data_IF_706414136357
#
_entry.id   IF_706414136357
#
_cell.length_a   1.000
_cell.length_b   1.000
_cell.length_c   1.000
_cell.angle_alpha   90.00
_cell.angle_beta   90.00
_cell.angle_gamma   90.00
#
_symmetry.space_group_name_H-M   'P 1'
#
loop_
_entity.id
_entity.type
_entity.pdbx_description
1 polymer ?
#
# COMPACT_ATOMS: atom_id res chain seq x y z
N UNK A 1 25.62 63.99 -5.90
CA UNK A 1 25.19 62.35 -6.46
C UNK A 1 23.82 61.94 -4.96
N UNK A 2 22.97 62.11 -6.04
CA UNK A 2 21.61 61.10 -5.13
C UNK A 2 20.73 60.43 -6.29
N UNK A 3 21.36 59.34 -6.73
CA UNK A 3 20.74 58.18 -7.33
C UNK A 3 20.02 57.31 -6.59
N UNK A 4 18.97 57.09 -6.01
CA UNK A 4 18.18 56.25 -6.08
C UNK A 4 18.09 54.71 -5.83
N UNK A 5 17.36 54.48 -4.42
CA UNK A 5 15.87 54.51 -4.79
C UNK A 5 15.07 53.50 -5.28
N UNK A 6 15.92 53.25 -6.15
CA UNK A 6 15.10 51.77 -7.32
C UNK A 6 15.85 50.29 -6.69
N UNK A 7 16.71 50.44 -5.81
CA UNK A 7 17.17 48.92 -5.04
C UNK A 7 16.08 48.63 -4.37
N UNK A 8 15.16 49.22 -3.69
CA UNK A 8 14.18 48.55 -2.60
C UNK A 8 13.08 47.69 -2.98
N UNK A 9 12.53 47.56 -4.13
CA UNK A 9 11.28 47.39 -4.98
C UNK A 9 11.18 45.97 -5.28
N UNK A 10 12.58 45.47 -6.26
CA UNK A 10 12.41 45.01 -7.08
C UNK A 10 12.98 43.30 -6.38
N UNK A 11 12.95 43.37 -5.16
CA UNK A 11 13.81 42.20 -4.73
C UNK A 11 12.43 41.49 -3.31
N UNK A 12 11.21 42.55 -3.51
CA UNK A 12 9.99 41.71 -3.30
C UNK A 12 9.52 41.09 -3.82
N UNK A 13 9.69 40.98 -5.59
CA UNK A 13 9.40 39.80 -6.10
C UNK A 13 9.53 38.17 -6.17
N UNK A 14 10.41 38.08 -5.26
CA UNK A 14 10.68 36.47 -5.50
C UNK A 14 9.80 35.73 -4.39
N UNK A 15 8.69 36.10 -4.80
CA UNK A 15 7.55 35.49 -3.78
C UNK A 15 7.61 33.88 -4.14
N UNK A 16 7.95 33.35 -2.55
CA UNK A 16 7.99 32.38 -1.94
C UNK A 16 7.30 31.30 -2.85
N UNK A 17 7.43 30.57 -4.05
CA UNK A 17 6.99 29.19 -4.35
C UNK A 17 7.80 28.35 -3.86
N UNK A 18 8.05 28.02 -2.82
CA UNK A 18 8.09 26.67 -1.96
C UNK A 18 7.10 25.98 -1.81
N UNK A 19 6.46 25.66 -3.46
CA UNK A 19 5.39 24.78 -3.72
C UNK A 19 5.94 23.56 -3.63
N UNK A 20 5.80 23.14 -2.30
CA UNK A 20 6.36 21.41 -0.88
C UNK A 20 5.01 20.79 -1.88
N UNK A 21 5.30 19.69 -2.05
CA UNK A 21 4.75 18.68 -2.12
C UNK A 21 3.36 18.24 -1.73
N UNK A 22 3.24 18.76 -0.71
CA UNK A 22 2.13 18.76 0.01
C UNK A 22 0.95 19.75 -0.21
N UNK A 23 1.03 20.83 -0.88
CA UNK A 23 -0.15 21.66 -1.64
C UNK A 23 -0.91 21.56 -1.98
N UNK A 24 -0.20 20.85 -3.19
CA UNK A 24 -1.05 20.15 -4.37
C UNK A 24 -2.20 19.43 -4.01
N UNK A 25 -2.04 18.72 -3.28
CA UNK A 25 -2.94 17.43 -2.60
C UNK A 25 -3.60 18.50 -1.73
N UNK A 26 -3.58 18.89 -0.64
CA UNK A 26 -4.23 19.37 -0.12
C UNK A 26 -5.27 21.05 -0.63
N UNK A 27 -4.93 21.72 -1.48
CA UNK A 27 -5.62 21.86 -2.66
C UNK A 27 -6.71 21.28 -3.46
N UNK A 28 -6.52 20.20 -3.48
CA UNK A 28 -7.33 19.16 -3.88
C UNK A 28 -8.58 18.99 -3.06
N UNK A 29 -8.04 18.12 -2.05
CA UNK A 29 -8.71 17.94 -0.89
C UNK A 29 -10.27 19.22 -0.30
N UNK A 30 -9.73 20.62 -0.41
CA UNK A 30 -10.24 21.70 -0.40
C UNK A 30 -11.02 21.86 -1.58
N UNK A 31 -11.40 21.53 -2.88
CA UNK A 31 -11.71 21.69 -3.94
C UNK A 31 -13.07 20.55 -4.03
N UNK A 32 -12.23 19.02 -3.65
CA UNK A 32 -13.42 18.14 -2.80
C UNK A 32 -14.49 18.33 -2.08
N UNK A 33 -14.19 18.62 -0.92
CA UNK A 33 -15.00 19.48 0.45
C UNK A 33 -16.24 20.75 -0.20
N UNK A 34 -15.38 21.61 -0.76
CA UNK A 34 -16.40 22.74 -1.54
C UNK A 34 -17.60 22.48 -2.70
N UNK A 35 -17.04 20.83 -3.53
CA UNK A 35 -18.30 20.42 -4.32
C UNK A 35 -19.06 19.04 -4.10
N UNK A 36 -18.72 18.78 -2.59
CA UNK A 36 -19.69 17.86 -1.78
C UNK A 36 -20.88 19.12 -0.62
N UNK A 37 -20.22 20.50 -1.13
CA UNK A 37 -21.22 21.45 0.17
C UNK A 37 -22.73 21.06 -0.56
N UNK A 38 -23.43 21.33 -1.90
CA UNK A 38 -24.16 21.32 -1.86
C UNK A 38 -24.77 19.79 -2.14
N UNK A 39 -24.63 18.65 -1.45
CA UNK A 39 -25.15 17.54 -1.38
C UNK A 39 -25.15 17.52 0.32
N UNK A 40 -24.65 18.55 1.22
CA UNK A 40 -24.96 18.45 2.76
C UNK A 40 -26.62 18.55 2.64
N UNK A 41 -27.31 17.38 3.56
CA UNK A 41 -28.80 17.54 4.11
C UNK A 41 -29.43 16.82 2.74
N UNK A 42 -28.95 16.18 1.75
CA UNK A 42 -29.41 15.81 0.89
C UNK A 42 -29.57 14.61 0.35
N UNK A 43 -27.76 14.18 0.91
CA UNK A 43 -27.80 12.81 0.64
C UNK A 43 -27.37 12.10 2.01
N UNK A 44 -27.33 11.07 1.93
CA UNK A 44 -26.43 9.91 3.45
C UNK A 44 -25.06 10.44 3.50
N UNK A 45 -24.82 11.44 4.69
CA UNK A 45 -23.38 11.90 5.05
C UNK A 45 -22.34 10.29 5.06
N UNK A 46 -22.64 8.92 4.82
CA UNK A 46 -21.75 8.12 4.78
C UNK A 46 -21.36 7.99 3.13
N UNK A 47 -22.31 8.20 2.29
CA UNK A 47 -22.05 8.36 0.44
C UNK A 47 -21.13 9.45 0.72
N UNK A 48 -21.00 10.65 1.17
CA UNK A 48 -20.14 12.10 1.02
C UNK A 48 -18.74 11.63 1.05
N UNK A 49 -18.64 10.70 2.43
CA UNK A 49 -17.41 10.56 3.05
C UNK A 49 -16.53 9.52 1.98
N UNK A 50 -17.43 8.43 1.46
CA UNK A 50 -17.00 7.75 0.09
C UNK A 50 -15.99 8.30 -0.64
N UNK A 51 -16.93 9.32 -1.37
CA UNK A 51 -16.34 10.61 -2.14
C UNK A 51 -15.03 11.13 -1.51
N UNK A 52 -14.80 11.59 -0.48
CA UNK A 52 -13.87 12.65 0.03
C UNK A 52 -12.85 11.96 0.72
N UNK A 53 -11.67 12.42 -0.25
CA UNK A 53 -10.38 11.47 0.01
C UNK A 53 -9.50 12.74 0.87
N UNK A 54 -9.38 12.57 1.94
CA UNK A 54 -8.69 12.98 2.94
C UNK A 54 -6.99 12.56 2.40
N UNK A 55 -6.38 14.03 2.69
CA UNK A 55 -4.97 14.37 2.18
C UNK A 55 -3.94 15.30 3.61
N UNK A 56 -4.72 16.20 4.27
CA UNK A 56 -4.12 17.03 5.16
C UNK A 56 -5.49 16.84 6.55
N UNK A 57 -5.27 16.54 7.42
CA UNK A 57 -3.90 16.57 8.12
C UNK A 57 -3.45 15.47 7.48
N UNK A 58 -2.11 14.18 7.68
CA UNK A 58 -1.22 13.35 6.95
C UNK A 58 -1.77 12.14 7.87
N UNK A 59 -2.75 11.36 7.53
CA UNK A 59 -3.32 10.23 7.91
C UNK A 59 -5.17 10.54 8.84
N UNK A 60 -5.80 11.51 8.67
CA UNK A 60 -6.56 11.82 8.70
C UNK A 60 -7.40 10.73 7.88
N UNK A 61 -9.38 10.69 8.13
CA UNK A 61 -9.87 9.86 7.35
C UNK A 61 -11.55 10.81 7.14
N UNK A 62 -12.34 10.95 6.71
CA UNK A 62 -13.50 10.96 6.60
C UNK A 62 -14.28 10.56 7.74
N UNK A 63 -15.37 11.38 8.12
CA UNK A 63 -15.85 10.78 9.25
C UNK A 63 -17.18 12.12 9.15
N UNK A 64 -18.43 11.13 9.25
CA UNK A 64 -19.45 11.91 9.62
C UNK A 64 -19.24 12.59 11.06
N UNK A 65 -19.91 14.09 10.76
CA UNK A 65 -20.05 14.71 12.43
C UNK A 65 -21.34 15.51 12.42
N UNK A 66 -21.51 15.71 13.57
CA UNK A 66 -22.93 16.85 13.70
C UNK A 66 -22.68 18.46 13.80
N UNK A 67 -22.54 19.23 13.45
CA UNK A 67 -22.25 20.78 13.11
C UNK A 67 -23.76 21.25 13.22
N UNK A 68 -23.81 22.44 13.79
CA UNK A 68 -25.11 22.86 13.77
C UNK A 68 -26.51 22.01 13.12
N UNK A 69 -26.55 20.89 14.38
CA UNK A 69 -27.65 19.80 13.66
C UNK A 69 -27.70 19.24 12.69
N UNK A 70 -26.63 19.45 11.67
CA UNK A 70 -26.61 18.97 10.33
C UNK A 70 -25.54 18.18 10.17
N UNK A 71 -25.59 16.84 9.83
CA UNK A 71 -24.46 15.77 9.35
C UNK A 71 -23.54 16.40 8.27
N UNK A 72 -22.15 15.94 8.70
CA UNK A 72 -21.25 16.94 7.50
C UNK A 72 -20.16 15.97 7.50
N UNK A 73 -19.76 15.77 6.28
CA UNK A 73 -18.35 14.66 5.93
C UNK A 73 -17.15 15.50 5.81
N UNK A 74 -16.57 15.32 7.10
CA UNK A 74 -15.03 16.19 8.03
C UNK A 74 -13.73 14.89 7.90
N UNK A 75 -12.83 15.53 7.18
CA UNK A 75 -11.66 15.24 7.25
C UNK A 75 -10.82 15.32 8.82
N UNK A 76 -11.11 13.97 9.82
CA UNK A 76 -10.91 14.40 10.81
C UNK A 76 -9.58 13.22 11.17
N UNK A 77 -9.31 13.60 12.16
CA UNK A 77 -7.71 12.65 13.36
C UNK A 77 -8.43 12.65 14.81
N UNK A 78 -9.13 11.14 14.86
CA UNK A 78 -9.34 11.11 16.28
C UNK A 78 -8.84 11.02 17.68
N UNK A 79 -9.54 11.68 18.39
CA UNK A 79 -8.54 11.84 19.56
C UNK A 79 -9.27 10.67 20.62
N UNK A 80 -10.48 10.60 20.63
CA UNK A 80 -11.01 9.45 21.27
C UNK A 80 -11.94 8.54 20.52
N UNK A 81 -12.06 7.12 20.65
CA UNK A 81 -12.80 6.33 19.88
C UNK A 81 -13.46 5.65 20.40
N UNK A 82 -14.67 5.00 20.06
CA UNK A 82 -15.90 4.25 20.48
C UNK A 82 -15.21 2.78 21.15
N UNK A 83 -15.65 2.27 22.25
CA UNK A 83 -15.33 0.99 22.41
C UNK A 83 -15.85 -0.14 22.13
N UNK A 84 -16.64 0.21 20.63
CA UNK A 84 -17.64 -1.06 20.34
C UNK A 84 -15.97 -2.21 19.67
N UNK A 85 -16.20 -3.46 19.58
CA UNK A 85 -15.47 -4.38 18.90
C UNK A 85 -15.92 -4.30 17.42
N UNK A 86 -15.14 -4.11 16.23
CA UNK A 86 -15.52 -4.60 14.99
C UNK A 86 -14.14 -4.65 14.42
N UNK A 87 -14.02 -5.28 14.81
CA UNK A 87 -12.34 -5.35 13.76
C UNK A 87 -11.93 -5.21 12.96
N UNK A 88 -10.77 -4.60 12.41
CA UNK A 88 -10.18 -4.37 10.91
C UNK A 88 -8.98 -4.60 10.51
N UNK A 89 -8.48 -5.05 9.76
CA UNK A 89 -7.16 -4.88 9.07
C UNK A 89 -6.88 -3.91 7.96
N UNK A 90 -5.84 -3.52 8.68
CA UNK A 90 -4.87 -2.25 7.87
C UNK A 90 -4.28 -3.05 6.59
N UNK A 91 -3.74 -1.75 5.63
CA UNK A 91 -2.76 -2.47 4.59
C UNK A 91 -1.51 -2.96 5.08
N UNK A 92 -0.98 -2.53 6.20
CA UNK A 92 -0.52 -2.90 6.79
C UNK A 92 -0.45 -4.11 7.70
N UNK A 93 -1.10 -5.14 7.07
CA UNK A 93 -1.83 -6.12 8.06
C UNK A 93 -1.96 -6.11 9.66
N UNK A 94 -2.16 -5.37 10.15
CA UNK A 94 -2.32 -5.21 11.26
C UNK A 94 -3.72 -4.87 11.88
N UNK A 95 -3.81 -5.75 12.63
CA UNK A 95 -5.38 -6.01 13.29
C UNK A 95 -5.69 -4.57 14.36
N UNK A 96 -6.66 -4.43 14.35
CA UNK A 96 -7.27 -2.78 15.23
C UNK A 96 -8.82 -3.64 15.76
N UNK A 97 -8.85 -3.18 16.60
CA UNK A 97 -10.19 -2.97 17.51
C UNK A 97 -11.37 -3.13 16.76
N UNK A 98 -11.11 -1.45 16.13
CA UNK A 98 -12.08 -0.85 15.16
C UNK A 98 -11.51 0.28 13.82
N UNK A 99 -11.84 0.33 13.31
CA UNK A 99 -11.85 1.44 12.06
C UNK A 99 -10.87 2.77 12.71
N UNK A 100 -11.67 3.25 13.37
CA UNK A 100 -11.44 4.99 14.39
C UNK A 100 -9.66 4.51 14.96
N UNK A 101 -9.63 2.96 15.56
CA UNK A 101 -8.46 3.06 16.12
C UNK A 101 -7.11 2.99 15.14
N UNK A 102 -7.59 2.53 14.18
CA UNK A 102 -6.61 2.19 12.59
C UNK A 102 -6.13 3.84 12.30
N UNK A 103 -7.11 4.93 12.00
CA UNK A 103 -6.90 6.37 11.68
C UNK A 103 -6.66 6.54 13.06
N UNK A 104 -6.68 6.45 14.21
CA UNK A 104 -6.03 7.62 14.88
C UNK A 104 -4.62 7.00 15.28
N UNK A 105 -4.29 5.75 14.57
CA UNK A 105 -2.74 5.44 14.92
C UNK A 105 -2.02 6.09 13.48
N UNK A 106 -3.23 6.05 12.69
CA UNK A 106 -2.15 6.42 11.19
C UNK A 106 -2.23 8.10 11.21
N UNK A 107 -2.85 8.83 12.11
CA UNK A 107 -2.47 10.35 11.83
C UNK A 107 -1.52 10.35 13.21
N UNK A 108 -1.74 10.13 14.30
CA UNK A 108 -1.01 9.95 15.28
C UNK A 108 0.75 9.94 14.73
N UNK A 109 0.57 9.08 14.05
CA UNK A 109 2.07 8.81 13.52
C UNK A 109 2.39 9.68 11.76
N UNK A 110 1.16 10.18 11.71
CA UNK A 110 1.39 11.20 10.22
C UNK A 110 1.72 10.22 8.88
N UNK A 111 0.94 9.26 9.01
CA UNK A 111 1.17 7.99 8.16
C UNK A 111 -0.19 7.61 7.29
N UNK A 112 -0.16 7.90 5.80
CA UNK A 112 -1.50 7.26 5.01
C UNK A 112 -1.33 5.86 5.76
N UNK A 113 -2.30 5.13 5.85
CA UNK A 113 -2.68 3.63 6.16
C UNK A 113 -4.25 3.59 6.24
N UNK A 114 -4.52 2.40 5.00
CA UNK A 114 -5.16 2.23 4.85
C UNK A 114 -6.24 0.82 5.20
N UNK A 115 -7.77 0.81 5.35
CA UNK A 115 -8.29 -0.25 5.40
C UNK A 115 -7.90 -1.51 4.62
N UNK A 116 -8.17 -2.79 5.02
CA UNK A 116 -7.86 -3.39 3.72
C UNK A 116 -8.87 -4.45 3.82
N UNK A 117 -9.44 -5.20 4.96
CA UNK A 117 -10.89 -4.90 5.05
C UNK A 117 -11.34 -5.53 6.35
N UNK A 118 -12.84 -5.43 6.54
CA UNK A 118 -13.34 -5.65 7.87
C UNK A 118 -13.27 -7.48 8.43
N UNK A 119 -13.21 -6.86 9.65
CA UNK A 119 -12.58 -8.61 9.95
C UNK A 119 -11.14 -8.48 11.03
N UNK A 120 -11.14 -9.31 12.00
CA UNK A 120 -9.30 -9.56 12.31
C UNK A 120 -8.55 -9.50 10.89
N UNK A 121 -7.14 -9.11 11.13
CA UNK A 121 -6.73 -9.66 9.85
C UNK A 121 -6.25 -11.20 9.86
N UNK A 122 -6.37 -11.86 8.59
CA UNK A 122 -6.04 -13.19 8.54
C UNK A 122 -5.11 -13.38 9.00
N UNK A 123 -4.89 -14.30 10.08
CA UNK A 123 -3.42 -15.23 11.04
C UNK A 123 -3.00 -16.29 10.32
N UNK A 124 -2.29 -16.06 9.44
CA UNK A 124 -1.79 -17.76 9.04
C UNK A 124 -1.40 -18.78 10.62
N UNK A 125 -2.62 -18.98 10.86
CA UNK A 125 -2.38 -20.35 11.42
C UNK A 125 -2.61 -21.44 10.62
N UNK A 126 -3.45 -21.42 9.73
CA UNK A 126 -3.60 -22.90 8.59
C UNK A 126 -1.87 -23.04 8.07
N UNK A 127 -1.93 -24.12 7.98
CA UNK A 127 -0.75 -25.15 7.59
C UNK A 127 -1.05 -24.59 6.16
N UNK A 128 0.37 -24.59 5.48
CA UNK A 128 0.27 -24.08 3.78
C UNK A 128 -0.44 -26.05 3.36
N UNK A 129 -1.36 -25.75 2.07
CA UNK A 129 -1.88 -27.28 1.34
C UNK A 129 -0.70 -27.60 0.37
N UNK A 130 -0.90 -28.68 -0.07
CA UNK A 130 0.28 -28.49 -1.05
C UNK A 130 -0.39 -27.96 -2.50
N UNK A 131 -1.54 -27.44 -2.95
CA UNK A 131 -2.41 -27.04 -3.70
C UNK A 131 -1.81 -25.11 -3.38
N UNK A 132 -2.23 -24.96 -1.86
CA UNK A 132 -2.13 -23.28 -2.06
C UNK A 132 -0.13 -23.40 -2.34
N UNK A 133 0.68 -24.31 -1.74
CA UNK A 133 1.93 -24.22 -1.97
C UNK A 133 2.37 -24.02 -3.85
N UNK A 134 1.17 -24.80 -4.61
CA UNK A 134 1.73 -25.10 -6.18
C UNK A 134 1.13 -23.60 -6.27
N UNK A 135 0.02 -22.58 -6.24
CA UNK A 135 -0.24 -21.60 -6.45
C UNK A 135 0.79 -20.14 -5.62
N UNK A 136 1.06 -20.57 -4.65
CA UNK A 136 1.71 -19.15 -4.24
C UNK A 136 2.74 -18.81 -5.24
N UNK A 137 3.81 -19.28 -6.28
CA UNK A 137 5.03 -18.38 -7.04
C UNK A 137 4.03 -17.55 -7.63
N UNK A 138 2.73 -17.82 -8.22
CA UNK A 138 2.25 -17.11 -9.19
C UNK A 138 1.33 -15.59 -8.47
N UNK A 139 0.86 -16.02 -7.36
CA UNK A 139 0.21 -14.73 -6.67
C UNK A 139 1.18 -14.29 -5.78
N UNK A 140 2.19 -14.56 -5.81
CA UNK A 140 3.93 -13.76 -5.36
C UNK A 140 4.34 -12.89 -6.56
N UNK A 141 4.56 -13.55 -7.46
CA UNK A 141 4.79 -12.75 -9.22
C UNK A 141 3.71 -12.05 -9.79
N UNK A 142 2.42 -12.16 -9.22
CA UNK A 142 1.23 -11.44 -9.80
C UNK A 142 1.42 -9.79 -8.80
N UNK A 143 2.11 -10.13 -7.26
CA UNK A 143 1.98 -9.04 -6.64
C UNK A 143 3.12 -8.36 -6.75
N UNK A 144 4.24 -8.82 -7.40
CA UNK A 144 5.27 -7.97 -7.47
C UNK A 144 5.04 -7.48 -8.53
N UNK A 145 3.98 -7.49 -9.94
CA UNK A 145 3.96 -6.82 -11.25
C UNK A 145 3.07 -5.67 -10.05
N UNK A 146 2.21 -6.03 -9.57
CA UNK A 146 1.14 -4.57 -9.08
C UNK A 146 1.69 -3.68 -8.24
N UNK A 147 2.78 -4.80 -7.53
CA UNK A 147 4.05 -3.64 -6.91
C UNK A 147 4.68 -3.20 -7.56
N UNK A 148 4.81 -2.84 -9.09
CA UNK A 148 5.67 -3.00 -9.74
C UNK A 148 5.06 -1.00 -10.54
N UNK A 149 3.83 -1.65 -10.54
CA UNK A 149 2.71 -0.36 -11.30
C UNK A 149 2.17 0.89 -10.41
N UNK A 150 2.47 0.31 -8.96
CA UNK A 150 1.71 1.27 -7.58
C UNK A 150 3.04 2.18 -7.72
N UNK A 151 3.00 3.50 -8.25
CA UNK A 151 3.59 4.59 -8.39
C UNK A 151 3.28 5.50 -9.53
N UNK A 152 3.32 4.62 -10.58
CA UNK A 152 2.84 5.66 -11.97
C UNK A 152 1.16 5.64 -12.09
N UNK A 153 0.59 6.06 -13.00
CA UNK A 153 -1.12 6.15 -12.74
C UNK A 153 -1.84 5.22 -13.53
N UNK A 154 -2.64 4.70 -12.05
CA UNK A 154 -3.41 3.25 -12.03
C UNK A 154 -4.22 3.14 -13.50
N UNK A 155 -3.56 2.27 -14.35
CA UNK A 155 -4.87 2.15 -15.29
C UNK A 155 -6.13 0.81 -14.99
N UNK A 156 -6.99 1.08 -15.36
CA UNK A 156 -8.28 -0.31 -15.14
C UNK A 156 -7.53 -1.65 -16.04
N UNK A 157 -6.01 -1.62 -16.88
CA UNK A 157 -6.56 -2.45 -18.09
C UNK A 157 -5.13 -3.46 -17.85
N UNK A 158 -4.49 -3.61 -17.15
CA UNK A 158 -2.97 -3.85 -16.43
C UNK A 158 -3.07 -5.28 -16.73
N UNK A 159 -2.62 -5.54 -17.78
CA UNK A 159 -2.59 -7.44 -18.21
C UNK A 159 -2.30 -8.41 -17.01
N UNK A 160 -3.03 -9.53 -16.61
CA UNK A 160 -2.55 -10.18 -16.02
C UNK A 160 -1.41 -11.19 -16.20
N UNK A 161 -0.42 -12.01 -15.25
CA UNK A 161 0.64 -12.64 -15.25
C UNK A 161 0.53 -13.99 -16.62
N UNK A 162 -0.26 -14.03 -16.58
CA UNK A 162 -0.52 -15.01 -18.18
C UNK A 162 0.19 -14.07 -19.23
N UNK A 163 0.49 -12.72 -19.81
CA UNK A 163 0.60 -12.22 -20.27
C UNK A 163 2.52 -11.88 -20.91
N UNK A 164 2.89 -12.70 -19.02
CA UNK A 164 4.38 -11.86 -19.49
C UNK A 164 5.14 -13.29 -19.54
N UNK A 165 6.07 -13.10 -20.62
CA UNK A 165 6.87 -13.87 -21.09
C UNK A 165 7.68 -13.89 -19.73
N UNK A 166 8.50 -15.58 -20.10
CA UNK A 166 9.64 -16.11 -19.20
C UNK A 166 10.85 -14.90 -18.91
N UNK A 167 11.40 -13.94 -20.06
CA UNK A 167 11.93 -12.97 -19.55
C UNK A 167 12.02 -12.48 -18.62
N UNK A 168 10.15 -11.70 -19.19
CA UNK A 168 10.07 -10.18 -18.51
C UNK A 168 9.74 -11.34 -16.91
N UNK A 169 9.39 -12.71 -16.16
CA UNK A 169 9.00 -12.87 -14.84
C UNK A 169 10.41 -13.27 -14.40
N UNK A 170 11.79 -13.35 -14.98
CA UNK A 170 13.42 -13.12 -15.12
C UNK A 170 13.69 -12.07 -14.22
N UNK A 171 13.14 -11.29 -15.49
CA UNK A 171 13.33 -9.39 -14.96
C UNK A 171 13.04 -9.01 -13.76
N UNK A 172 11.50 -9.33 -13.32
CA UNK A 172 10.68 -8.98 -12.32
C UNK A 172 11.16 -9.85 -11.04
N UNK A 173 11.81 -11.11 -11.10
CA UNK A 173 12.02 -11.62 -9.93
C UNK A 173 13.50 -10.45 -10.25
N UNK A 174 14.32 -11.05 -10.60
CA UNK A 174 15.98 -10.01 -10.18
C UNK A 174 15.59 -8.71 -9.74
N UNK A 175 14.88 -8.20 -10.01
CA UNK A 175 14.36 -6.50 -9.52
C UNK A 175 14.04 -7.18 -8.34
N UNK A 176 13.12 -7.67 -7.85
CA UNK A 176 12.56 -7.92 -6.80
C UNK A 176 13.64 -8.58 -5.55
N UNK A 177 14.47 -9.37 -5.95
CA UNK A 177 15.75 -9.76 -5.29
C UNK A 177 16.41 -8.87 -4.84
N UNK A 178 17.18 -7.92 -5.61
CA UNK A 178 17.89 -6.98 -5.45
C UNK A 178 16.95 -5.59 -4.06
N UNK A 179 15.87 -5.29 -4.32
CA UNK A 179 15.22 -4.71 -3.23
C UNK A 179 14.84 -5.22 -1.79
N UNK A 180 15.20 -6.63 -1.86
CA UNK A 180 15.25 -7.47 -0.54
C UNK A 180 16.20 -8.12 0.17
N UNK A 181 17.47 -7.52 -0.92
CA UNK A 181 18.66 -7.82 -0.47
C UNK A 181 19.70 -6.77 -0.29
N UNK A 182 19.38 -6.09 1.21
CA UNK A 182 19.19 -4.34 1.79
C UNK A 182 20.53 -5.03 2.06
N UNK A 183 21.53 -6.29 2.83
CA UNK A 183 22.72 -6.09 3.06
C UNK A 183 23.89 -6.41 1.91
N UNK A 184 23.16 -6.10 0.47
CA UNK A 184 24.04 -6.85 -0.83
C UNK A 184 25.03 -8.15 -0.70
N UNK A 185 24.37 -8.85 0.31
CA UNK A 185 25.45 -10.04 0.13
C UNK A 185 25.41 -11.08 -1.03
N UNK A 186 24.56 -10.50 -1.68
CA UNK A 186 23.72 -11.63 -2.70
C UNK A 186 23.00 -12.95 -2.48
N UNK A 187 22.46 -12.80 -1.50
CA UNK A 187 21.73 -13.88 -0.34
C UNK A 187 20.44 -13.28 0.20
N UNK A 188 19.04 -13.66 -0.06
CA UNK A 188 18.13 -13.74 0.51
C UNK A 188 18.04 -14.37 2.21
N UNK A 189 18.14 -13.93 3.45
CA UNK A 189 18.12 -14.70 4.63
C UNK A 189 17.15 -14.50 4.84
N UNK A 190 17.05 -15.41 6.37
CA UNK A 190 14.96 -15.36 6.45
C UNK A 190 14.88 -13.60 7.45
N UNK A 191 15.76 -12.90 7.27
CA UNK A 191 15.32 -11.63 8.21
C UNK A 191 15.03 -10.34 7.08
N UNK A 192 15.46 -10.82 5.28
CA UNK A 192 15.02 -10.30 4.62
C UNK A 192 13.55 -10.84 4.01
N UNK A 193 13.21 -12.15 4.42
CA UNK A 193 11.99 -12.60 4.02
C UNK A 193 10.99 -12.14 5.00
N UNK A 194 11.79 -12.40 6.10
CA UNK A 194 10.90 -11.38 6.97
C UNK A 194 10.78 -9.45 6.45
N UNK A 195 11.15 -9.03 6.03
CA UNK A 195 10.83 -7.89 5.69
C UNK A 195 9.95 -7.85 4.35
N UNK A 196 10.25 -8.90 3.39
CA UNK A 196 9.26 -9.17 2.29
C UNK A 196 7.52 -9.28 3.36
N UNK A 197 7.35 -9.00 4.53
CA UNK A 197 6.11 -9.23 5.07
C UNK A 197 4.87 -7.65 4.43
N UNK A 198 5.12 -8.17 3.22
CA UNK A 198 3.53 -7.56 2.65
C UNK A 198 2.50 -8.31 3.12
N UNK A 199 2.07 -7.76 4.64
CA UNK A 199 0.79 -8.26 4.95
C UNK A 199 -0.47 -7.90 4.54
N UNK A 200 -0.38 -8.31 2.94
CA UNK A 200 -1.28 -8.79 1.97
C UNK A 200 -1.40 -9.24 0.75
N UNK A 201 -0.14 -10.04 1.18
CA UNK A 201 0.63 -10.94 0.02
C UNK A 201 -0.41 -12.35 -0.11
N UNK A 202 -0.83 -12.79 -1.41
CA UNK A 202 -2.18 -13.92 -0.84
C UNK A 202 -1.18 -14.96 -0.75
N UNK A 203 -1.69 -16.05 0.29
CA UNK A 203 -1.13 -17.52 0.59
C UNK A 203 0.34 -17.16 1.57
N UNK A 204 -0.35 -15.90 2.38
CA UNK A 204 1.17 -15.61 3.10
C UNK A 204 1.62 -16.85 4.50
N UNK A 205 0.87 -17.83 4.87
CA UNK A 205 1.65 -18.74 5.45
C UNK A 205 2.36 -19.41 4.75
N UNK A 206 1.94 -19.81 3.04
CA UNK A 206 3.01 -20.61 2.36
C UNK A 206 4.20 -19.75 2.28
N UNK A 207 5.00 -18.59 2.12
CA UNK A 207 6.08 -17.75 1.90
C UNK A 207 6.79 -18.79 2.88
N UNK A 208 7.07 -19.19 3.95
CA UNK A 208 7.89 -19.67 4.87
C UNK A 208 8.49 -21.11 4.15
N UNK A 209 7.06 -22.05 4.14
CA UNK A 209 7.44 -23.59 3.58
C UNK A 209 7.98 -23.12 1.77
N UNK A 210 7.27 -22.28 0.79
CA UNK A 210 8.10 -21.85 -0.42
C UNK A 210 9.42 -21.33 0.14
N UNK A 211 9.75 -20.58 0.50
CA UNK A 211 11.48 -20.29 0.70
C UNK A 211 12.27 -21.50 0.95
N UNK A 212 11.77 -22.51 1.91
CA UNK A 212 12.33 -23.11 1.99
C UNK A 212 12.74 -24.62 1.03
N UNK A 213 11.30 -24.45 0.29
CA UNK A 213 11.30 -25.10 -1.62
C UNK A 213 12.62 -24.36 -2.10
N UNK A 214 12.86 -23.07 -2.23
CA UNK A 214 13.83 -22.36 -2.76
C UNK A 214 15.37 -23.38 -2.53
N UNK A 215 15.48 -22.94 -1.23
CA UNK A 215 17.12 -23.04 -0.53
C UNK A 215 17.61 -24.63 -1.04
N UNK A 216 17.82 -25.25 -1.98
CA UNK A 216 18.28 -26.33 -2.68
C UNK A 216 19.61 -27.00 -1.45
N UNK A 217 20.38 -26.13 -1.34
CA UNK A 217 21.67 -26.37 -0.21
C UNK A 217 20.95 -26.40 1.36
N UNK A 218 20.03 -25.89 1.64
CA UNK A 218 19.40 -26.15 3.10
C UNK A 218 20.69 -25.05 3.68
N UNK A 219 21.12 -23.98 3.30
CA UNK A 219 21.89 -23.16 3.89
C UNK A 219 21.25 -21.81 5.06
N UNK A 220 20.09 -21.97 4.54
CA UNK A 220 19.17 -20.65 5.11
C UNK A 220 19.05 -19.83 4.83
N UNK A 221 19.44 -19.58 3.07
CA UNK A 221 20.03 -18.10 2.34
C UNK A 221 19.68 -18.66 1.22
N UNK A 222 18.94 -18.03 -0.02
CA UNK A 222 18.45 -18.12 -1.03
C UNK A 222 19.22 -17.12 -2.09
N UNK A 223 19.94 -17.80 -3.11
CA UNK A 223 20.53 -17.13 -4.07
C UNK A 223 19.88 -16.46 -5.19
N UNK A 224 20.64 -15.46 -5.81
CA UNK A 224 19.19 -15.27 -7.29
C UNK A 224 19.35 -16.21 -8.07
N UNK A 225 20.03 -16.99 -8.43
CA UNK A 225 20.04 -18.70 -9.02
C UNK A 225 18.74 -19.25 -8.12
N UNK A 226 19.23 -19.45 -7.24
CA UNK A 226 17.91 -20.26 -6.21
C UNK A 226 16.57 -19.37 -6.03
N UNK A 227 16.68 -18.38 -6.38
CA UNK A 227 15.18 -17.06 -6.22
C UNK A 227 14.41 -17.41 -7.79
N UNK A 228 15.66 -17.08 -8.85
CA UNK A 228 14.59 -17.01 -10.16
C UNK A 228 14.33 -18.49 -10.73
N UNK A 229 14.92 -19.76 -10.61
CA UNK A 229 14.08 -20.95 -10.79
C UNK A 229 13.28 -21.45 -10.00
N UNK A 230 12.91 -20.69 -8.36
CA UNK A 230 12.01 -21.23 -7.35
C UNK A 230 10.89 -20.57 -8.33
N UNK A 231 11.10 -19.70 -8.42
CA UNK A 231 9.82 -18.43 -8.94
C UNK A 231 9.28 -18.43 -10.41
N UNK A 232 10.34 -18.68 -11.24
CA UNK A 232 9.94 -18.66 -12.95
C UNK A 232 9.86 -20.48 -13.61
N UNK A 233 11.30 -21.03 -13.02
CA UNK A 233 11.40 -22.26 -13.45
C UNK A 233 10.69 -23.31 -13.55
N UNK A 234 10.43 -23.43 -12.55
CA UNK A 234 9.72 -24.32 -11.58
C UNK A 234 8.39 -24.36 -11.51
N UNK A 235 7.81 -23.13 -11.36
CA UNK A 235 6.51 -22.61 -11.42
C UNK A 235 5.93 -23.21 -12.90
N UNK A 236 6.39 -22.83 -13.96
CA UNK A 236 5.96 -23.18 -15.42
C UNK A 236 5.25 -24.36 -15.20
N UNK A 237 5.73 -25.44 -15.20
CA UNK A 237 5.69 -27.01 -15.29
C UNK A 237 3.60 -27.15 -14.77
N UNK A 238 3.53 -26.21 -12.87
CA UNK A 238 2.89 -26.37 -12.50
C UNK A 238 1.51 -25.24 -13.30
N UNK A 239 2.30 -24.65 -14.07
CA UNK A 239 1.16 -23.44 -15.03
C UNK A 239 0.23 -24.35 -15.70
N UNK A 240 0.97 -25.62 -16.91
CA UNK A 240 0.70 -26.58 -18.09
C UNK A 240 -0.14 -27.28 -17.30
N UNK A 241 0.03 -27.82 -15.69
CA UNK A 241 -0.66 -28.85 -15.61
C UNK A 241 -2.26 -28.57 -14.39
N UNK A 242 -2.04 -27.25 -14.23
CA UNK A 242 -3.66 -26.86 -13.21
C UNK A 242 -4.30 -25.80 -13.72
N UNK A 243 -3.66 -24.74 -14.98
CA UNK A 243 -4.03 -23.47 -15.08
C UNK A 243 -4.47 -23.38 -16.60
N UNK A 244 -3.79 -24.60 -17.20
CA UNK A 244 -4.71 -24.49 -18.93
C UNK A 244 -5.44 -26.03 -18.68
#
# INVERSE_FOLDING_TARGET
MNLSLTFALFLLLSLHSCTTMGGRAQRRQRQAEERLRPYIGRVEPEKLCELLKCHSPVGSWCQVVQENGVLIPKCVCPQSCPRQRAPVCSVLGKTYGNECLLHKEACRKRRRTGLAHIGPCLVPKAKCTEEELGQFPYRLMDWFLLLSRMGESYTPGAPPQSCLSHTQRTQLAQQRFTLLDKNKDGKLSHRDLRKLRYKRMPLEHCATPFFQSCDRNRNRKVTLREWTSCLVDRSEAWFYHFMC
#
